data_IF_373836566369
#
_entry.id   IF_373836566369
#
_cell.length_a   1.000
_cell.length_b   1.000
_cell.length_c   1.000
_cell.angle_alpha   90.00
_cell.angle_beta   90.00
_cell.angle_gamma   90.00
#
_symmetry.space_group_name_H-M   'P 1'
#
loop_
_entity.id
_entity.type
_entity.pdbx_description
1 polymer ?
#
# COMPACT_ATOMS: atom_id res chain seq x y z
N UNK A 1 8.90 2.73 -13.17
CA UNK A 1 8.67 3.96 -12.51
C UNK A 1 9.55 4.51 -11.86
N UNK A 2 9.23 6.00 -12.07
CA UNK A 2 10.42 6.72 -11.00
C UNK A 2 10.28 6.79 -9.82
N UNK A 3 10.93 5.91 -8.54
CA UNK A 3 10.97 5.94 -7.22
C UNK A 3 11.02 7.58 -6.91
N UNK A 4 9.66 8.14 -6.50
CA UNK A 4 9.87 9.22 -5.76
C UNK A 4 10.15 9.54 -4.82
N UNK A 5 10.53 10.69 -4.03
CA UNK A 5 10.91 11.06 -2.51
C UNK A 5 9.72 12.01 -2.64
N UNK A 6 8.93 11.29 -1.76
CA UNK A 6 7.82 12.74 -2.04
C UNK A 6 8.02 13.42 -0.53
N UNK A 7 7.84 14.77 -0.97
CA UNK A 7 7.60 16.44 -0.59
C UNK A 7 6.59 16.57 -0.61
N UNK A 8 6.21 16.73 0.82
CA UNK A 8 4.68 17.43 0.77
C UNK A 8 4.37 18.93 0.52
N UNK A 9 3.40 19.24 -0.55
CA UNK A 9 3.12 21.53 -0.63
C UNK A 9 2.68 21.95 0.64
N UNK A 10 3.04 22.81 0.55
CA UNK A 10 2.94 23.87 1.80
C UNK A 10 1.48 23.84 2.15
N UNK A 11 1.06 24.34 3.59
CA UNK A 11 -0.65 24.84 4.14
C UNK A 11 -1.16 25.29 2.92
N UNK A 12 -1.32 26.41 2.52
CA UNK A 12 -1.50 27.16 1.77
C UNK A 12 -1.67 27.07 0.11
N UNK A 13 -0.96 25.93 -0.47
CA UNK A 13 -1.20 25.27 -1.91
C UNK A 13 -1.77 24.04 -1.65
N UNK A 14 -2.56 23.57 -0.87
CA UNK A 14 -3.61 22.38 -0.71
C UNK A 14 -4.63 22.50 -1.50
N UNK A 15 -4.71 21.01 -2.61
CA UNK A 15 -5.70 21.07 -3.34
C UNK A 15 -6.99 20.60 -2.91
N UNK A 16 -8.44 20.76 -3.16
CA UNK A 16 -9.75 20.84 -2.54
C UNK A 16 -10.10 19.49 -3.52
N UNK A 17 -10.19 18.49 -2.82
CA UNK A 17 -10.63 17.34 -3.35
C UNK A 17 -11.77 16.92 -2.85
N UNK A 18 -12.57 15.74 -3.42
CA UNK A 18 -13.80 15.14 -2.85
C UNK A 18 -13.31 13.79 -1.25
N UNK A 19 -14.20 14.64 -0.46
CA UNK A 19 -13.55 13.73 0.75
C UNK A 19 -14.92 12.47 1.14
N UNK A 20 -14.36 11.39 0.90
CA UNK A 20 -15.21 10.54 1.21
C UNK A 20 -14.60 9.98 3.14
N UNK A 21 -16.14 9.69 3.84
CA UNK A 21 -15.56 8.74 5.17
C UNK A 21 -16.53 8.04 5.36
N UNK A 22 -16.42 6.72 5.94
CA UNK A 22 -16.90 5.59 5.71
C UNK A 22 -18.38 5.53 4.64
N UNK A 23 -17.82 5.72 3.24
CA UNK A 23 -18.92 5.49 2.07
C UNK A 23 -19.73 6.55 1.75
N UNK A 24 -19.45 7.94 2.82
CA UNK A 24 -20.32 9.04 2.58
C UNK A 24 -19.69 9.60 2.04
N UNK A 25 -20.02 11.12 0.96
CA UNK A 25 -19.51 11.84 0.49
C UNK A 25 -19.80 13.14 2.12
N UNK A 26 -18.41 13.95 2.20
CA UNK A 26 -18.52 14.74 3.01
C UNK A 26 -18.18 16.27 2.56
N UNK A 27 -18.11 16.30 0.76
CA UNK A 27 -18.02 17.58 0.51
C UNK A 27 -16.51 17.37 -0.03
N UNK A 28 -15.46 18.72 0.15
CA UNK A 28 -14.50 18.94 -0.23
C UNK A 28 -13.68 18.76 1.23
N UNK A 29 -12.62 18.46 1.15
CA UNK A 29 -11.27 18.75 1.83
C UNK A 29 -9.94 18.92 1.36
N UNK A 30 -9.11 19.88 2.38
CA UNK A 30 -7.91 20.07 1.61
C UNK A 30 -7.07 18.98 1.92
N UNK A 31 -6.16 18.48 0.60
CA UNK A 31 -5.41 17.70 0.78
C UNK A 31 -3.96 17.67 0.21
N UNK A 32 -2.74 17.61 0.22
CA UNK A 32 -1.65 17.55 0.05
C UNK A 32 -1.01 16.80 -1.05
N UNK A 33 -0.33 17.38 -1.82
CA UNK A 33 0.43 16.83 -2.87
C UNK A 33 1.48 16.81 -2.87
N UNK A 34 2.31 15.91 -3.40
CA UNK A 34 4.13 15.80 -4.06
C UNK A 34 4.21 16.93 -4.96
N UNK A 35 4.93 18.02 -4.37
CA UNK A 35 5.25 19.08 -5.14
C UNK A 35 6.49 18.59 -6.59
N UNK A 36 6.99 17.26 -6.34
CA UNK A 36 7.65 16.62 -7.45
C UNK A 36 6.69 15.25 -8.42
N UNK A 37 5.87 15.20 -8.04
CA UNK A 37 5.29 13.67 -9.00
C UNK A 37 3.70 14.00 -9.14
N UNK A 38 3.30 15.48 -8.08
CA UNK A 38 1.80 15.42 -7.78
C UNK A 38 0.72 14.38 -7.61
N UNK A 39 1.31 13.46 -7.07
CA UNK A 39 0.23 12.48 -6.43
C UNK A 39 -0.08 12.95 -4.86
N UNK A 40 -1.45 12.44 -4.94
CA UNK A 40 -1.98 13.13 -3.32
C UNK A 40 -1.82 12.37 -2.42
N UNK A 41 -1.17 13.04 -0.72
CA UNK A 41 -1.07 12.32 -0.24
C UNK A 41 -2.23 11.76 0.62
N UNK A 42 -2.10 10.00 0.99
CA UNK A 42 -3.27 9.00 1.68
C UNK A 42 -3.53 10.20 3.28
N UNK A 43 -4.10 11.04 3.61
CA UNK A 43 -5.03 11.82 4.37
C UNK A 43 -5.65 10.80 5.35
N UNK A 44 -5.68 9.42 5.12
CA UNK A 44 -7.07 8.72 6.08
C UNK A 44 -6.38 8.43 7.01
N UNK A 45 -6.82 7.91 8.77
CA UNK A 45 -6.02 7.15 9.09
C UNK A 45 -5.45 5.86 8.94
N UNK A 46 -5.93 5.27 7.53
CA UNK A 46 -5.58 3.82 7.13
C UNK A 46 -4.13 3.84 6.50
N UNK A 47 -3.22 4.30 7.21
CA UNK A 47 -2.01 4.62 6.20
C UNK A 47 -1.14 2.90 5.82
N UNK A 48 -0.36 3.20 4.62
CA UNK A 48 0.00 2.05 4.03
C UNK A 48 1.24 1.84 5.16
N UNK A 49 2.02 0.77 5.28
CA UNK A 49 3.02 0.16 5.38
C UNK A 49 4.06 -0.09 4.73
N UNK A 50 5.61 0.05 5.62
CA UNK A 50 6.61 -0.06 4.74
C UNK A 50 6.83 -1.70 4.43
N UNK A 51 7.70 -2.02 3.31
CA UNK A 51 7.57 -3.28 3.16
C UNK A 51 8.28 -4.35 3.84
N UNK A 52 9.17 -4.02 4.96
CA UNK A 52 9.42 -4.79 5.75
C UNK A 52 8.04 -5.13 6.96
N UNK A 53 7.30 -5.00 7.02
CA UNK A 53 5.67 -5.51 7.32
C UNK A 53 5.40 -6.44 6.61
N UNK A 54 5.40 -6.43 5.57
CA UNK A 54 4.96 -7.21 4.67
C UNK A 54 6.04 -8.79 4.46
N UNK A 55 7.33 -8.07 4.63
CA UNK A 55 8.38 -9.35 4.59
C UNK A 55 7.90 -10.27 6.03
N UNK A 56 7.91 -9.39 7.25
CA UNK A 56 7.74 -10.11 8.47
C UNK A 56 6.08 -11.19 8.43
N UNK A 57 5.26 -10.55 7.53
CA UNK A 57 4.27 -11.54 7.19
C UNK A 57 4.19 -12.48 6.66
N UNK A 58 4.73 -12.30 5.32
CA UNK A 58 5.70 -13.43 4.63
C UNK A 58 6.83 -14.40 5.34
N UNK A 59 7.52 -14.08 6.60
CA UNK A 59 8.26 -14.81 7.34
C UNK A 59 7.43 -15.98 8.18
N UNK A 60 6.30 -15.79 8.56
CA UNK A 60 5.27 -16.75 9.05
C UNK A 60 4.87 -17.63 8.74
N UNK A 61 4.23 -17.54 6.92
CA UNK A 61 3.97 -18.20 6.16
C UNK A 61 4.52 -19.67 5.70
N UNK A 62 4.26 -20.74 5.83
CA UNK A 62 4.57 -21.81 5.70
C UNK A 62 4.97 -22.18 3.96
N UNK A 63 6.40 -21.23 3.47
CA UNK A 63 6.71 -20.95 2.06
C UNK A 63 7.98 -21.42 1.76
N UNK A 64 8.40 -21.24 0.31
CA UNK A 64 9.67 -21.17 0.22
C UNK A 64 10.91 -20.36 -0.39
N UNK A 65 12.20 -20.63 0.43
CA UNK A 65 12.93 -19.18 0.12
C UNK A 65 12.76 -18.60 -1.20
N UNK A 66 12.58 -19.43 -2.45
CA UNK A 66 12.20 -19.17 -4.17
C UNK A 66 10.75 -17.78 -4.47
N UNK A 67 10.01 -19.14 -3.36
CA UNK A 67 8.47 -18.06 -3.33
C UNK A 67 8.68 -16.53 -2.87
N UNK A 68 9.35 -16.68 -1.52
CA UNK A 68 8.65 -15.70 -1.07
C UNK A 68 10.08 -14.46 -1.59
N UNK A 69 11.76 -15.04 -2.33
CA UNK A 69 11.94 -13.80 -3.16
C UNK A 69 11.39 -13.70 -4.32
N UNK A 70 10.22 -14.21 -4.94
CA UNK A 70 9.18 -13.97 -6.33
C UNK A 70 8.63 -12.75 -6.00
N UNK A 71 7.62 -13.18 -4.63
CA UNK A 71 6.63 -12.22 -3.93
C UNK A 71 7.07 -11.00 -3.70
N UNK A 72 8.25 -10.86 -3.25
CA UNK A 72 9.17 -9.39 -2.84
C UNK A 72 9.72 -8.83 -3.92
N UNK A 73 10.04 -9.59 -4.97
CA UNK A 73 10.46 -9.01 -6.22
C UNK A 73 9.43 -8.30 -7.05
N UNK A 74 8.33 -8.95 -7.17
CA UNK A 74 6.96 -8.65 -7.59
C UNK A 74 6.53 -7.56 -7.14
N UNK A 75 6.32 -7.06 -6.01
CA UNK A 75 5.74 -6.21 -5.03
C UNK A 75 7.39 -4.90 -4.91
N UNK A 76 8.42 -4.83 -4.94
CA UNK A 76 9.25 -4.07 -5.42
C UNK A 76 9.28 -3.00 -7.03
N UNK A 77 8.75 -4.27 -7.85
CA UNK A 77 8.25 -4.18 -9.41
C UNK A 77 6.87 -2.82 -9.16
N UNK A 78 5.65 -2.77 -8.39
CA UNK A 78 4.96 -2.16 -8.13
C UNK A 78 4.89 -1.08 -7.76
N UNK A 79 6.50 -0.57 -6.81
CA UNK A 79 6.32 0.62 -6.06
C UNK A 79 5.38 0.34 -4.71
N UNK A 80 5.21 -0.99 -3.95
CA UNK A 80 4.18 -1.64 -2.78
C UNK A 80 4.67 -0.54 -2.06
N UNK A 81 5.86 -0.20 -1.50
CA UNK A 81 6.54 0.57 -0.57
C UNK A 81 5.68 2.18 -0.77
N UNK A 82 5.34 2.29 -1.54
CA UNK A 82 4.51 4.17 -1.43
C UNK A 82 3.58 4.38 -0.26
N UNK A 83 4.12 4.92 0.58
CA UNK A 83 3.35 5.06 2.04
C UNK A 83 2.90 6.65 2.01
N UNK A 84 3.14 7.01 0.63
CA UNK A 84 2.84 8.84 0.87
C UNK A 84 1.19 8.55 0.29
N UNK A 85 0.86 7.92 -0.88
CA UNK A 85 -0.42 7.66 -1.74
C UNK A 85 -1.22 6.64 -1.39
N UNK A 86 -0.68 5.94 -1.22
CA UNK A 86 -1.69 3.88 -0.92
C UNK A 86 -1.99 4.12 0.78
N UNK A 87 -3.20 3.56 0.52
CA UNK A 87 -3.79 2.98 1.92
C UNK A 87 -4.00 1.76 2.42
N UNK A 88 -3.35 1.05 3.41
CA UNK A 88 -3.36 -0.52 3.93
C UNK A 88 -4.25 -1.16 3.12
N UNK A 89 -5.45 -0.81 2.96
CA UNK A 89 -6.76 -1.84 2.62
C UNK A 89 -6.17 -2.25 1.25
N UNK A 90 -6.12 -1.38 0.31
CA UNK A 90 -5.43 -0.97 -1.10
C UNK A 90 -3.58 -1.68 -0.87
N UNK A 91 -3.13 -1.82 -0.36
CA UNK A 91 -1.98 -2.64 -0.13
C UNK A 91 -2.10 -3.81 0.36
N UNK A 92 -3.01 -4.30 0.82
CA UNK A 92 -3.44 -5.86 1.24
C UNK A 92 -4.01 -6.52 0.45
N UNK A 93 -4.76 -5.86 -0.16
CA UNK A 93 -5.04 -6.75 -1.36
C UNK A 93 -4.16 -6.75 -2.55
N UNK A 94 -3.41 -6.19 -2.90
CA UNK A 94 -2.09 -6.38 -3.40
C UNK A 94 -1.06 -7.57 -3.13
N UNK A 95 -1.10 -7.25 -1.96
CA UNK A 95 0.43 -7.89 -1.51
C UNK A 95 -0.61 -9.83 -1.02
N UNK A 96 -2.02 -10.10 -1.25
CA UNK A 96 -2.61 -11.14 -1.13
C UNK A 96 -2.60 -11.49 -2.32
N UNK A 97 -3.18 -10.59 -3.42
CA UNK A 97 -3.44 -11.08 -4.98
C UNK A 97 -1.75 -11.58 -5.60
N UNK A 98 -0.71 -11.15 -4.76
CA UNK A 98 0.62 -11.70 -5.55
C UNK A 98 0.86 -12.68 -4.75
N UNK A 99 0.92 -12.65 -3.02
CA UNK A 99 0.93 -14.46 -2.86
C UNK A 99 0.33 -15.24 -2.99
N UNK A 100 -0.96 -15.04 -3.27
CA UNK A 100 -1.97 -16.14 -4.26
C UNK A 100 -1.50 -16.75 -5.75
N UNK A 101 -0.89 -15.72 -6.17
CA UNK A 101 -0.22 -16.20 -7.39
C UNK A 101 1.08 -17.01 -7.26
N UNK A 102 2.05 -17.62 -6.16
CA UNK A 102 3.26 -17.88 -5.99
C UNK A 102 3.26 -18.98 -5.07
N UNK A 103 1.82 -18.86 -4.20
CA UNK A 103 1.40 -19.87 -2.83
C UNK A 103 0.19 -20.72 -3.52
N UNK A 104 0.15 -21.54 -4.25
CA UNK A 104 -1.22 -22.78 -4.11
C UNK A 104 -1.77 -23.41 -3.24
N UNK A 105 -1.16 -23.53 -1.96
CA UNK A 105 -1.82 -23.83 -0.47
C UNK A 105 -2.83 -22.91 0.13
N UNK A 106 -4.31 -24.04 0.26
CA UNK A 106 -5.31 -23.08 0.94
C UNK A 106 -4.79 -23.12 2.59
N UNK A 107 -3.83 -23.58 3.12
CA UNK A 107 -3.32 -23.26 4.85
C UNK A 107 -2.96 -21.74 4.82
N UNK A 108 -1.81 -21.72 3.84
CA UNK A 108 -1.14 -20.18 3.91
C UNK A 108 -2.06 -18.84 3.70
N UNK A 109 -3.25 -19.65 3.18
CA UNK A 109 -4.56 -18.38 2.57
C UNK A 109 -5.63 -18.07 3.77
N UNK A 110 -5.50 -19.29 4.53
CA UNK A 110 -6.00 -18.99 5.90
C UNK A 110 -5.33 -18.28 6.80
N UNK A 111 -4.08 -18.47 6.65
CA UNK A 111 -3.66 -17.51 8.04
C UNK A 111 -3.21 -15.88 7.13
N UNK A 112 -3.40 -15.55 5.63
CA UNK A 112 -3.16 -14.43 5.91
C UNK A 112 -4.58 -13.16 6.19
N UNK A 113 -6.15 -13.98 5.76
CA UNK A 113 -6.81 -13.96 6.28
C UNK A 113 -7.42 -13.76 7.98
N UNK A 114 -6.62 -14.04 8.61
CA UNK A 114 -6.81 -14.47 10.14
C UNK A 114 -5.96 -13.22 10.91
N UNK A 115 -5.38 -12.27 10.00
CA UNK A 115 -4.76 -11.04 10.46
C UNK A 115 -5.53 -9.99 10.04
#
# INVERSE_FOLDING_TARGET
>A
MTHCNHESCGAAEKVWLPYEFLGRSRGLKPHQYCIHCGVTKNSSPNKAKPMGYYTNMLARLSITKVQMRLIIKELENMDFDDTYSMTKTAQEKVFVSVVQKYCKSNENMRRIYSI
#
